data_IF_118699199736
#
_entry.id   IF_118699199736
#
_cell.length_a   1.000
_cell.length_b   1.000
_cell.length_c   1.000
_cell.angle_alpha   90.00
_cell.angle_beta   90.00
_cell.angle_gamma   90.00
#
_symmetry.space_group_name_H-M   'P 1'
#
loop_
_entity.id
_entity.type
_entity.pdbx_description
1 polymer ?
#
# COMPACT_ATOMS: atom_id res chain seq x y z
N UNK A 1 12.55 13.43 12.48
CA UNK A 1 14.20 14.00 12.90
C UNK A 1 14.45 15.36 11.97
N UNK A 2 14.42 16.61 12.33
CA UNK A 2 14.80 17.49 11.51
C UNK A 2 15.69 17.46 10.69
N UNK A 3 15.08 17.67 9.04
CA UNK A 3 16.41 17.83 7.83
C UNK A 3 16.43 16.30 7.85
N UNK A 4 15.49 15.48 7.76
CA UNK A 4 15.89 13.77 8.05
C UNK A 4 16.28 13.81 5.69
N UNK A 5 16.39 13.02 5.19
CA UNK A 5 16.01 12.54 3.81
C UNK A 5 15.04 11.68 3.13
N UNK A 6 14.30 11.96 2.16
CA UNK A 6 13.35 10.98 2.25
C UNK A 6 13.84 9.70 1.85
N UNK A 7 13.03 8.67 2.16
CA UNK A 7 13.04 7.43 1.80
C UNK A 7 11.88 6.86 0.79
N UNK A 8 12.69 5.95 -0.31
CA UNK A 8 11.35 5.64 -1.00
C UNK A 8 11.85 3.89 -1.04
N UNK A 9 11.04 3.23 -0.53
CA UNK A 9 11.06 1.48 -0.79
C UNK A 9 10.22 1.32 -1.21
N UNK A 10 10.93 0.27 -2.46
CA UNK A 10 10.05 -0.50 -3.40
C UNK A 10 9.40 -1.56 -2.75
N UNK A 11 8.15 -1.75 -3.20
CA UNK A 11 6.73 -2.73 -2.24
C UNK A 11 7.59 -3.91 -2.82
N UNK A 12 7.31 -4.92 -1.63
CA UNK A 12 7.30 -6.34 -1.66
C UNK A 12 6.55 -7.15 -3.10
N UNK A 13 7.31 -8.48 -3.14
CA UNK A 13 6.83 -9.20 -4.00
C UNK A 13 5.75 -10.02 -3.40
N UNK A 14 4.52 -10.13 -4.44
CA UNK A 14 3.22 -10.12 -3.90
C UNK A 14 2.74 -11.40 -4.99
N UNK A 15 1.92 -12.32 -5.00
CA UNK A 15 1.71 -13.46 -5.54
C UNK A 15 0.20 -12.46 -6.54
N UNK A 16 0.17 -13.20 -7.70
CA UNK A 16 -1.00 -12.30 -8.03
C UNK A 16 -2.49 -12.14 -7.92
N UNK A 17 -2.77 -13.25 -6.75
CA UNK A 17 -4.02 -12.71 -6.47
C UNK A 17 -4.05 -11.59 -5.24
N UNK A 18 -2.97 -11.69 -4.64
CA UNK A 18 -2.71 -10.63 -3.59
C UNK A 18 -2.32 -8.85 -4.23
N UNK A 19 -2.21 -9.18 -5.38
CA UNK A 19 -1.87 -7.80 -6.22
C UNK A 19 -3.42 -7.69 -6.87
N UNK A 20 -4.34 -8.72 -7.34
CA UNK A 20 -5.64 -8.40 -7.74
C UNK A 20 -6.26 -7.40 -6.42
N UNK A 21 -6.96 -8.25 -5.44
CA UNK A 21 -7.04 -7.45 -4.19
C UNK A 21 -6.41 -6.47 -3.78
N UNK A 22 -5.11 -5.94 -3.63
CA UNK A 22 -4.43 -4.50 -3.50
C UNK A 22 -5.15 -3.51 -4.43
N UNK A 23 -5.35 -3.71 -5.58
CA UNK A 23 -5.84 -2.94 -6.99
C UNK A 23 -7.30 -2.50 -6.72
N UNK A 24 -7.75 -3.31 -6.30
CA UNK A 24 -9.22 -3.05 -5.83
C UNK A 24 -9.63 -2.90 -4.52
N UNK A 25 -8.56 -2.85 -3.38
CA UNK A 25 -8.78 -2.15 -2.29
C UNK A 25 -8.10 -0.60 -2.98
N UNK A 26 -7.18 -0.22 -3.41
CA UNK A 26 -6.54 1.08 -3.80
C UNK A 26 -7.97 1.99 -4.39
N UNK A 27 -8.34 1.23 -5.22
CA UNK A 27 -9.39 2.12 -6.33
C UNK A 27 -10.88 2.56 -5.25
N UNK A 28 -11.27 1.39 -4.17
CA UNK A 28 -11.85 1.77 -3.35
C UNK A 28 -11.99 2.84 -2.44
N UNK A 29 -10.12 2.73 -2.11
CA UNK A 29 -10.13 3.83 -1.20
C UNK A 29 -9.49 5.34 -2.11
N UNK A 30 -9.74 5.27 -3.50
CA UNK A 30 -9.36 6.34 -4.32
C UNK A 30 -10.71 6.89 -4.50
N UNK A 31 -11.73 5.85 -4.87
CA UNK A 31 -13.28 6.57 -5.08
C UNK A 31 -14.05 6.79 -3.91
N UNK A 32 -13.02 6.51 -2.47
CA UNK A 32 -13.96 7.29 -1.02
C UNK A 32 -13.37 8.20 -1.02
N UNK A 33 -12.11 8.93 -1.47
CA UNK A 33 -11.41 9.88 -1.70
C UNK A 33 -10.49 9.71 -0.35
N UNK A 34 -10.25 8.76 0.35
CA UNK A 34 -9.31 8.63 1.53
C UNK A 34 -8.07 8.88 1.08
N UNK A 35 -7.63 8.38 -0.32
CA UNK A 35 -6.41 8.23 -0.64
C UNK A 35 -6.45 9.76 -1.98
N UNK A 36 -5.11 9.56 -2.95
CA UNK A 36 -5.14 9.96 -3.99
C UNK A 36 -3.38 9.77 -4.86
N UNK A 37 -3.41 10.06 -5.78
CA UNK A 37 -2.28 9.59 -6.63
C UNK A 37 -1.32 10.71 -5.96
N UNK A 38 0.18 10.76 -5.76
CA UNK A 38 0.98 11.56 -5.04
C UNK A 38 2.45 11.20 -6.19
N UNK A 39 3.44 12.08 -5.97
CA UNK A 39 4.36 12.41 -6.45
C UNK A 39 5.49 12.62 -5.29
N UNK A 40 5.20 12.12 -4.31
CA UNK A 40 6.01 12.35 -2.85
C UNK A 40 7.72 11.73 -3.26
N UNK A 41 8.56 12.19 -2.83
CA UNK A 41 9.80 11.79 -2.77
C UNK A 41 10.04 11.60 -1.31
N UNK A 42 8.64 10.24 -0.13
CA UNK A 42 9.51 10.14 0.51
C UNK A 42 7.71 8.67 -0.45
N UNK A 43 8.42 7.45 0.03
CA UNK A 43 7.51 6.07 -0.09
C UNK A 43 7.40 5.38 0.98
N UNK A 44 6.86 4.76 1.53
CA UNK A 44 6.58 3.24 2.68
C UNK A 44 5.82 2.14 1.44
N UNK A 45 6.88 0.75 1.80
CA UNK A 45 6.26 0.03 1.07
C UNK A 45 4.66 -1.08 1.42
N UNK A 46 4.15 -1.60 0.85
CA UNK A 46 2.69 -2.42 0.96
C UNK A 46 2.89 -3.34 1.53
N UNK A 47 2.46 -4.24 2.37
CA UNK A 47 2.29 -5.34 2.79
C UNK A 47 0.50 -5.86 2.19
N UNK A 48 0.32 -7.11 2.11
CA UNK A 48 -0.71 -8.18 1.80
C UNK A 48 -0.96 -8.54 2.88
N UNK A 49 -1.88 -8.71 3.83
CA UNK A 49 -1.91 -10.07 4.80
C UNK A 49 -3.09 -11.30 4.54
N UNK A 50 -3.09 -11.78 4.89
CA UNK A 50 -4.15 -12.80 5.03
C UNK A 50 -4.96 -12.77 6.12
N UNK A 51 -6.26 -12.46 6.24
CA UNK A 51 -7.14 -13.13 7.10
C UNK A 51 -7.28 -14.29 8.04
N UNK A 52 -7.70 -14.37 8.59
CA UNK A 52 -8.65 -15.67 9.12
C UNK A 52 -9.60 -15.75 8.22
N UNK A 53 -10.55 -15.22 7.88
CA UNK A 53 -11.83 -14.72 7.24
C UNK A 53 -11.38 -15.08 5.91
N UNK A 54 -9.88 -15.12 5.42
CA UNK A 54 -9.52 -15.91 4.00
C UNK A 54 -9.31 -14.37 3.01
N UNK A 55 -10.20 -12.85 3.51
CA UNK A 55 -9.78 -11.79 2.52
C UNK A 55 -8.35 -11.31 2.93
N UNK A 56 -7.74 -10.83 1.98
CA UNK A 56 -6.27 -10.29 2.20
C UNK A 56 -6.46 -8.43 2.69
N UNK A 57 -6.01 -8.45 3.35
CA UNK A 57 -6.14 -6.48 4.06
C UNK A 57 -4.55 -6.24 3.62
N UNK A 58 -4.42 -5.04 3.07
CA UNK A 58 -3.30 -3.57 2.58
C UNK A 58 -2.86 -3.29 3.93
N UNK A 59 -1.95 -3.32 4.38
CA UNK A 59 -1.21 -2.68 5.59
C UNK A 59 0.18 -1.71 4.55
N UNK A 60 0.77 -0.37 5.46
CA UNK A 60 1.60 -0.09 5.29
C UNK A 60 2.46 -0.07 5.96
N UNK A 61 3.84 -0.46 5.60
CA UNK A 61 5.19 -0.36 6.42
C UNK A 61 5.74 0.80 6.94
N UNK A 62 5.56 1.69 7.43
CA UNK A 62 5.96 2.88 7.97
C UNK A 62 7.27 2.52 8.79
#
# INVERSE_FOLDING_TARGET
>A
VPGAAPVARAPYRMVPSGMKDLSEQLKELSDKGVIRPSSSPWGAPVLIVKKKDGSFRMCIDF
#
